data_IF_046326812342
#
_entry.id   IF_046326812342
#
_cell.length_a   1.000
_cell.length_b   1.000
_cell.length_c   1.000
_cell.angle_alpha   90.00
_cell.angle_beta   90.00
_cell.angle_gamma   90.00
#
_symmetry.space_group_name_H-M   'P 1'
#
loop_
_entity.id
_entity.type
_entity.pdbx_description
1 polymer ?
#
# COMPACT_ATOMS: atom_id res chain seq x y z
N UNK A 1 9.04 4.80 13.14
CA UNK A 1 9.33 5.79 12.14
C UNK A 1 10.73 6.71 11.84
N UNK A 2 11.61 6.15 12.78
CA UNK A 2 13.17 7.11 12.90
C UNK A 2 13.59 6.54 11.27
N UNK A 3 13.72 5.78 10.54
CA UNK A 3 14.03 5.58 9.00
C UNK A 3 13.55 6.41 7.94
N UNK A 4 12.24 7.53 8.29
CA UNK A 4 11.52 7.96 7.52
C UNK A 4 11.62 9.42 8.00
N UNK A 5 12.36 10.54 7.15
CA UNK A 5 12.87 11.78 7.12
C UNK A 5 11.60 12.95 6.53
N UNK A 6 11.24 13.51 7.08
CA UNK A 6 9.98 14.55 6.07
C UNK A 6 9.16 14.51 6.07
N UNK A 7 8.33 12.95 6.70
CA UNK A 7 6.74 12.79 6.08
C UNK A 7 6.02 12.62 7.32
N UNK A 8 6.10 13.76 8.49
CA UNK A 8 5.57 13.88 9.50
C UNK A 8 3.93 13.60 9.09
N UNK A 9 3.24 14.62 8.71
CA UNK A 9 2.00 14.47 7.99
C UNK A 9 1.28 13.33 7.40
N UNK A 10 2.46 12.92 6.10
CA UNK A 10 1.49 12.09 6.07
C UNK A 10 1.91 10.30 6.37
N UNK A 11 2.83 9.90 7.62
CA UNK A 11 2.81 8.96 8.77
C UNK A 11 1.35 9.19 9.52
N UNK A 12 0.85 10.70 10.20
CA UNK A 12 -0.01 11.03 10.79
C UNK A 12 -1.52 10.26 9.56
N UNK A 13 -1.83 11.04 8.74
CA UNK A 13 -2.66 10.56 7.88
C UNK A 13 -3.02 8.72 7.40
N UNK A 14 -1.81 8.38 7.63
CA UNK A 14 -1.50 6.77 6.91
C UNK A 14 -1.71 6.05 8.54
N UNK A 15 -1.32 6.35 9.30
CA UNK A 15 -1.70 5.65 10.59
C UNK A 15 -3.41 6.15 11.38
N UNK A 16 -4.03 7.45 11.26
CA UNK A 16 -5.33 7.86 11.34
C UNK A 16 -6.42 6.37 10.35
N UNK A 17 -6.20 6.77 9.50
CA UNK A 17 -6.89 5.34 8.17
C UNK A 17 -6.61 3.73 8.97
N UNK A 18 -5.60 3.37 9.38
CA UNK A 18 -5.17 2.04 9.59
C UNK A 18 -5.14 1.87 11.05
N UNK A 19 -4.61 2.87 11.68
CA UNK A 19 -4.36 2.52 13.43
C UNK A 19 -6.06 2.13 14.10
N UNK A 20 -6.72 2.79 13.79
CA UNK A 20 -8.54 2.71 14.05
C UNK A 20 -8.98 1.95 13.97
N UNK A 21 -9.55 1.72 12.67
CA UNK A 21 -9.68 0.52 12.56
C UNK A 21 -9.23 -0.94 13.11
N UNK A 22 -8.06 -0.72 12.94
CA UNK A 22 -7.52 -2.28 13.73
C UNK A 22 -7.54 -1.84 14.83
N UNK A 23 -7.43 -1.23 15.99
CA UNK A 23 -7.13 -1.17 17.63
C UNK A 23 -8.80 -0.83 18.21
N UNK A 24 -9.57 -0.19 17.13
CA UNK A 24 -11.17 0.10 17.57
C UNK A 24 -12.38 -0.28 16.97
N UNK A 25 -12.38 -1.43 16.32
CA UNK A 25 -13.47 -2.08 15.14
C UNK A 25 -14.67 -1.30 15.75
N UNK A 26 -15.08 -1.71 16.87
CA UNK A 26 -15.93 -0.95 17.98
C UNK A 26 -16.89 -0.08 17.75
N UNK A 27 -15.41 0.98 17.79
CA UNK A 27 -15.89 2.31 17.43
C UNK A 27 -16.98 2.12 15.95
N UNK A 28 -16.96 1.80 14.83
CA UNK A 28 -17.19 2.17 13.97
C UNK A 28 -18.24 1.23 13.53
N UNK A 29 -18.48 0.28 14.29
CA UNK A 29 -20.12 -0.68 14.31
C UNK A 29 -20.93 -0.03 14.93
N UNK A 30 -20.32 0.60 16.42
CA UNK A 30 -21.72 1.13 16.65
C UNK A 30 -22.03 2.77 16.07
N UNK A 31 -21.33 3.67 15.35
CA UNK A 31 -21.37 4.77 14.81
C UNK A 31 -22.25 3.95 13.08
N UNK A 32 -21.85 2.54 12.89
CA UNK A 32 -22.42 2.69 11.12
C UNK A 32 -21.97 2.50 10.45
N UNK A 33 -20.75 2.85 10.46
CA UNK A 33 -19.67 3.56 9.62
C UNK A 33 -18.92 2.36 8.99
N UNK A 34 -18.88 2.29 7.91
CA UNK A 34 -17.73 1.52 7.31
C UNK A 34 -16.29 1.61 7.65
N UNK A 35 -15.71 0.78 7.98
CA UNK A 35 -14.36 0.80 8.04
C UNK A 35 -13.64 1.01 7.31
N UNK A 36 -12.20 1.82 6.77
CA UNK A 36 -11.82 1.74 5.59
C UNK A 36 -11.09 0.33 5.74
N UNK A 37 -11.13 -0.14 4.14
CA UNK A 37 -10.44 -1.31 3.56
C UNK A 37 -8.88 -0.76 3.14
N UNK A 38 -8.57 0.11 2.56
CA UNK A 38 -7.51 0.15 2.16
C UNK A 38 -6.73 1.68 1.88
N UNK A 39 -5.85 1.74 1.65
CA UNK A 39 -5.17 3.64 1.55
C UNK A 39 -4.33 3.09 0.02
N UNK A 40 -4.12 4.40 -0.44
CA UNK A 40 -3.44 4.49 -1.82
C UNK A 40 -2.80 5.73 -1.68
N UNK A 41 -1.35 5.20 -1.75
CA UNK A 41 0.20 6.20 -1.66
C UNK A 41 0.90 6.57 -3.12
N UNK A 42 1.02 7.41 -3.46
CA UNK A 42 0.63 8.21 -4.54
C UNK A 42 2.14 9.25 -4.43
N UNK A 43 3.02 9.13 -5.89
CA UNK A 43 3.97 9.93 -5.52
C UNK A 43 4.84 9.31 -6.83
N UNK A 44 6.05 10.07 -7.24
CA UNK A 44 7.43 9.97 -7.68
C UNK A 44 7.96 8.94 -6.90
N UNK A 45 8.85 8.03 -7.95
CA UNK A 45 9.39 6.81 -7.16
C UNK A 45 10.86 7.40 -6.27
N UNK A 46 11.30 6.41 -5.44
CA UNK A 46 12.04 6.80 -4.58
C UNK A 46 11.60 7.72 -3.16
N UNK A 47 10.58 8.13 -3.33
CA UNK A 47 10.29 8.93 -2.27
C UNK A 47 9.99 7.97 -0.80
N UNK A 48 10.26 7.10 -0.64
CA UNK A 48 10.15 5.71 0.49
C UNK A 48 8.53 5.08 0.87
N UNK A 49 7.77 5.35 -0.20
CA UNK A 49 6.43 4.54 0.14
C UNK A 49 6.41 3.52 0.47
N UNK A 50 7.24 2.36 0.55
CA UNK A 50 7.78 0.97 1.23
C UNK A 50 7.89 1.34 2.57
N UNK A 51 8.81 2.52 2.97
CA UNK A 51 9.38 2.46 4.25
C UNK A 51 8.94 3.00 5.24
N UNK A 52 7.34 3.87 4.57
CA UNK A 52 6.20 4.50 5.31
C UNK A 52 5.60 3.25 5.76
N UNK A 53 5.00 2.01 4.68
CA UNK A 53 4.13 1.01 5.12
C UNK A 53 4.57 0.30 5.85
N UNK A 54 6.14 -0.02 6.02
CA UNK A 54 6.90 -0.63 6.93
C UNK A 54 7.16 -0.17 8.21
N UNK A 55 6.75 1.16 8.20
CA UNK A 55 7.05 1.98 9.79
C UNK A 55 5.62 1.56 10.23
N UNK A 56 4.76 1.76 9.58
CA UNK A 56 3.44 1.73 10.19
C UNK A 56 3.00 0.21 10.64
N UNK A 57 3.21 -0.21 9.68
CA UNK A 57 3.12 -2.28 10.43
C UNK A 57 3.29 -2.45 11.63
N UNK A 58 5.34 -1.49 12.16
CA UNK A 58 5.92 -2.15 13.05
C UNK A 58 5.47 -1.06 13.62
N UNK A 59 4.77 -0.10 14.02
CA UNK A 59 4.40 0.60 14.77
C UNK A 59 3.23 -0.23 15.12
N UNK A 60 2.46 -0.47 14.98
CA UNK A 60 1.17 -0.97 15.15
C UNK A 60 1.24 -2.52 15.77
N UNK A 61 2.54 -2.87 15.56
CA UNK A 61 2.80 -4.64 15.78
C UNK A 61 1.88 -5.46 14.90
N UNK A 62 2.06 -5.34 13.29
CA UNK A 62 0.94 -5.97 12.76
C UNK A 62 2.06 -6.84 11.49
N UNK A 63 1.44 -7.98 11.30
CA UNK A 63 2.17 -8.80 10.39
C UNK A 63 2.38 -7.93 9.03
N UNK A 64 3.46 -8.09 8.07
CA UNK A 64 3.06 -7.48 7.06
C UNK A 64 3.89 -8.04 5.67
N UNK A 65 3.06 -8.24 4.53
CA UNK A 65 3.15 -8.58 3.92
C UNK A 65 3.23 -7.97 2.58
N UNK A 66 4.37 -7.69 1.65
CA UNK A 66 5.28 -6.59 0.50
C UNK A 66 4.68 -7.39 -0.64
N UNK A 67 3.93 -7.09 -1.68
CA UNK A 67 4.08 -7.76 -2.93
C UNK A 67 3.83 -6.88 -3.76
N UNK A 68 4.81 -6.81 -4.86
CA UNK A 68 5.33 -6.14 -6.18
C UNK A 68 4.26 -6.35 -7.28
N UNK A 69 3.40 -5.61 -7.48
CA UNK A 69 1.66 -6.11 -8.70
C UNK A 69 2.34 -6.73 -9.92
N UNK A 70 3.39 -5.93 -10.43
CA UNK A 70 4.12 -5.82 -11.47
C UNK A 70 4.99 -7.28 -11.87
N UNK A 71 5.59 -7.67 -10.61
CA UNK A 71 6.44 -9.39 -10.34
C UNK A 71 4.95 -10.64 -10.68
N UNK A 72 3.84 -10.60 -9.98
CA UNK A 72 3.04 -11.06 -10.24
C UNK A 72 2.12 -11.39 -11.74
N UNK A 73 2.39 -10.55 -12.44
CA UNK A 73 1.57 -10.36 -13.53
C UNK A 73 2.56 -10.45 -14.41
N UNK A 74 4.03 -10.30 -14.45
CA UNK A 74 5.31 -11.28 -15.09
C UNK A 74 5.69 -12.40 -14.91
N UNK A 75 5.52 -12.28 -13.90
CA UNK A 75 6.57 -14.03 -13.70
C UNK A 75 5.22 -14.91 -13.04
N UNK A 76 4.16 -14.64 -13.38
CA UNK A 76 2.98 -15.75 -12.76
C UNK A 76 1.74 -15.23 -14.08
N UNK A 77 2.22 -15.64 -15.53
CA UNK A 77 1.04 -15.26 -16.23
C UNK A 77 0.18 -17.05 -16.61
N UNK A 78 -0.91 -16.56 -16.77
CA UNK A 78 -2.27 -17.33 -16.23
C UNK A 78 -2.45 -18.07 -14.97
N UNK A 79 -1.69 -17.09 -14.10
CA UNK A 79 -2.08 -17.89 -12.45
C UNK A 79 -2.27 -16.63 -11.48
N UNK A 80 -1.96 -15.20 -12.50
CA UNK A 80 -2.03 -14.23 -10.86
C UNK A 80 -3.11 -14.12 -10.36
N UNK A 81 -4.47 -14.21 -10.74
CA UNK A 81 -5.27 -14.08 -9.88
C UNK A 81 -5.80 -15.09 -8.62
N UNK A 82 -5.13 -16.53 -8.95
CA UNK A 82 -4.90 -17.49 -8.32
C UNK A 82 -4.46 -16.72 -7.11
N UNK A 83 -3.11 -16.51 -7.44
CA UNK A 83 -1.95 -15.77 -6.47
C UNK A 83 -2.44 -14.58 -5.63
N UNK A 84 -3.53 -13.31 -5.85
CA UNK A 84 -3.88 -12.42 -5.55
C UNK A 84 -5.12 -13.30 -4.61
N UNK A 85 -5.76 -14.28 -4.54
CA UNK A 85 -6.71 -15.20 -3.79
C UNK A 85 -5.70 -15.87 -2.70
N UNK A 86 -4.51 -16.56 -2.87
CA UNK A 86 -4.05 -17.21 -2.24
C UNK A 86 -3.63 -16.06 -1.02
N UNK A 87 -3.17 -14.92 -1.45
CA UNK A 87 -2.28 -14.08 -0.57
C UNK A 87 -3.32 -13.62 0.31
N UNK A 88 -4.29 -13.49 0.06
CA UNK A 88 -5.84 -12.53 0.71
C UNK A 88 -5.93 -13.47 2.44
N UNK A 89 -6.19 -14.63 1.40
CA UNK A 89 -6.35 -16.14 2.33
C UNK A 89 -5.00 -16.17 3.15
N UNK A 90 -4.03 -16.13 3.19
CA UNK A 90 -2.63 -16.79 3.64
C UNK A 90 -2.68 -15.17 4.54
N UNK A 91 -2.66 -13.58 4.16
CA UNK A 91 -2.88 -13.12 5.51
C UNK A 91 -4.07 -12.82 6.53
N UNK A 92 -5.13 -13.19 6.01
CA UNK A 92 -6.49 -13.78 6.95
C UNK A 92 -6.01 -14.58 7.87
N UNK A 93 -4.98 -15.74 7.93
CA UNK A 93 -4.39 -16.67 9.02
C UNK A 93 -3.40 -15.83 9.81
N UNK A 94 -2.92 -14.58 8.96
CA UNK A 94 -1.50 -13.93 10.00
C UNK A 94 -1.93 -12.72 10.68
N UNK A 95 -3.48 -12.12 10.82
CA UNK A 95 -4.11 -10.86 11.46
C UNK A 95 -3.59 -11.16 12.78
N UNK A 96 -3.48 -9.57 13.25
CA UNK A 96 -3.63 -8.33 12.53
C UNK A 96 -2.81 -8.43 11.42
N UNK A 97 -2.34 -8.32 10.25
CA UNK A 97 -1.67 -7.83 8.86
C UNK A 97 -2.16 -6.67 8.16
N UNK A 98 -0.65 -6.34 7.47
CA UNK A 98 -0.88 -5.64 6.24
C UNK A 98 -0.64 -5.73 5.16
N UNK A 99 -1.17 -5.46 4.20
CA UNK A 99 -1.01 -6.39 3.06
C UNK A 99 -0.37 -4.79 1.63
N UNK A 100 1.05 -4.74 1.76
CA UNK A 100 1.43 -3.84 0.46
C UNK A 100 1.43 -4.09 -0.87
N UNK A 101 1.19 -3.40 -1.62
CA UNK A 101 1.11 -3.96 -2.93
C UNK A 101 1.84 -2.18 -3.52
N UNK A 102 2.56 -2.70 -4.21
CA UNK A 102 3.32 -1.92 -4.79
C UNK A 102 3.29 -2.19 -6.10
N UNK A 103 3.42 -0.83 -7.15
CA UNK A 103 2.95 -0.74 -8.60
C UNK A 103 1.93 -1.62 -8.91
N UNK A 104 1.21 -0.94 -8.22
CA UNK A 104 0.12 -1.44 -8.22
C UNK A 104 -0.70 -1.12 -10.18
N UNK A 105 -0.34 -0.14 -10.24
CA UNK A 105 -1.07 0.33 -11.97
C UNK A 105 -0.87 -0.84 -12.79
N UNK A 106 0.83 -1.83 -12.39
CA UNK A 106 0.41 -2.72 -13.55
C UNK A 106 -1.17 -3.63 -13.13
N UNK A 107 -1.79 -3.37 -12.72
CA UNK A 107 -2.91 -4.75 -11.93
C UNK A 107 -4.15 -3.72 -12.42
N UNK A 108 -4.15 -2.70 -11.70
CA UNK A 108 -4.90 -1.48 -11.33
C UNK A 108 -5.28 -0.44 -12.65
N UNK A 109 -4.12 -0.23 -13.52
CA UNK A 109 -4.39 0.74 -14.96
C UNK A 109 -5.56 0.46 -15.68
N UNK A 110 -5.45 1.36 -16.55
CA UNK A 110 -7.15 1.53 -17.40
C UNK A 110 -6.35 0.73 -18.19
N UNK A 111 -7.49 0.23 -18.98
CA UNK A 111 -7.13 -0.20 -20.34
C UNK A 111 -7.33 -0.17 -21.57
N UNK A 112 -7.11 0.74 -22.45
CA UNK A 112 -7.91 1.35 -23.39
C UNK A 112 -7.57 -0.21 -25.02
N UNK A 113 -7.32 -0.93 -24.86
CA UNK A 113 -7.30 -1.93 -25.85
C UNK A 113 -8.00 -3.15 -25.17
N UNK A 114 -9.11 -3.70 -25.83
CA UNK A 114 -9.57 -4.97 -25.45
C UNK A 114 -9.00 -5.92 -26.68
N UNK A 115 -8.66 -7.09 -25.98
CA UNK A 115 -8.46 -8.13 -27.09
C UNK A 115 -7.13 -9.28 -26.82
N UNK A 116 -6.09 -8.61 -26.14
CA UNK A 116 -4.58 -9.25 -26.08
C UNK A 116 -5.50 -10.56 -25.36
N UNK A 117 -4.26 -11.70 -25.08
CA UNK A 117 -5.08 -12.27 -23.72
C UNK A 117 -4.22 -11.49 -22.43
N UNK A 118 -2.77 -11.28 -22.82
CA UNK A 118 -2.32 -10.21 -21.75
C UNK A 118 -2.94 -9.51 -20.83
N UNK A 119 -3.98 -8.68 -21.92
CA UNK A 119 -4.90 -7.83 -21.41
C UNK A 119 -5.85 -8.29 -20.46
N UNK A 120 -6.77 -9.58 -20.79
CA UNK A 120 -7.89 -10.24 -20.30
C UNK A 120 -7.12 -10.60 -19.03
N UNK A 121 -5.79 -11.32 -18.98
CA UNK A 121 -5.22 -11.92 -17.78
C UNK A 121 -5.00 -10.58 -17.12
N UNK A 122 -4.57 -9.90 -16.94
CA UNK A 122 -4.58 -8.24 -16.04
C UNK A 122 -5.73 -7.94 -15.86
N UNK A 123 -6.96 -7.87 -16.75
CA UNK A 123 -8.46 -7.49 -16.14
C UNK A 123 -9.22 -8.49 -15.04
N UNK A 124 -8.64 -9.47 -15.59
CA UNK A 124 -8.91 -10.79 -14.49
C UNK A 124 -8.69 -10.62 -12.94
N UNK A 125 -7.11 -10.77 -13.35
CA UNK A 125 -6.42 -10.42 -12.11
C UNK A 125 -6.67 -8.96 -11.55
N UNK A 126 -7.67 -8.07 -11.47
CA UNK A 126 -8.23 -6.84 -11.19
C UNK A 126 -9.18 -7.11 -10.63
N UNK A 127 -10.37 -7.70 -11.58
CA UNK A 127 -11.55 -8.46 -10.78
C UNK A 127 -11.15 -9.56 -9.42
N UNK A 128 -10.15 -10.14 -9.31
CA UNK A 128 -9.82 -10.95 -8.59
C UNK A 128 -9.56 -10.03 -7.04
N UNK A 129 -8.72 -9.24 -7.06
CA UNK A 129 -8.29 -7.93 -6.27
C UNK A 129 -9.28 -7.27 -5.78
N UNK A 130 -10.60 -6.77 -6.94
CA UNK A 130 -11.66 -6.45 -6.05
C UNK A 130 -12.39 -7.31 -5.70
N UNK A 131 -12.71 -8.52 -5.36
CA UNK A 131 -13.68 -9.29 -4.84
C UNK A 131 -13.11 -9.64 -3.67
N UNK A 132 -11.83 -9.85 -3.69
CA UNK A 132 -11.17 -9.78 -2.12
C UNK A 132 -11.11 -8.70 -1.79
N UNK A 133 -11.26 -7.11 -1.90
CA UNK A 133 -11.27 -6.63 -0.91
C UNK A 133 -12.60 -6.42 -0.74
N UNK A 134 -13.91 -6.39 -1.19
CA UNK A 134 -15.31 -6.62 -1.39
C UNK A 134 -15.64 -7.66 -0.25
N UNK A 135 -14.87 -8.79 0.05
CA UNK A 135 -15.27 -10.04 0.58
C UNK A 135 -14.86 -9.61 2.11
N UNK A 136 -13.68 -8.54 2.14
CA UNK A 136 -13.66 -8.28 3.40
C UNK A 136 -14.52 -7.97 4.66
N UNK A 137 -14.34 -9.15 5.89
CA UNK A 137 -15.58 -8.31 7.11
C UNK A 137 -15.34 -6.73 7.16
N UNK A 138 -16.11 -5.94 7.33
CA UNK A 138 -15.66 -4.50 8.10
C UNK A 138 -15.03 -4.42 9.70
N UNK A 139 -15.04 -5.57 9.89
CA UNK A 139 -13.74 -5.82 11.21
C UNK A 139 -13.02 -6.36 10.90
N UNK A 140 -12.71 -7.03 9.70
CA UNK A 140 -11.65 -7.36 9.46
C UNK A 140 -10.13 -6.86 9.35
N UNK A 141 -9.04 -7.44 10.16
CA UNK A 141 -7.94 -6.92 10.73
C UNK A 141 -6.76 -7.23 9.71
N UNK A 142 -7.18 -7.30 8.71
CA UNK A 142 -6.41 -7.35 7.32
C UNK A 142 -6.93 -5.59 6.85
N UNK A 143 -5.61 -5.23 6.57
CA UNK A 143 -5.52 -3.70 5.67
C UNK A 143 -4.85 -3.81 4.32
N UNK A 144 -5.19 -2.66 3.39
CA UNK A 144 -4.55 -3.06 2.54
C UNK A 144 -3.60 -1.38 1.73
N UNK A 145 -2.57 -1.12 2.06
CA UNK A 145 -1.68 -0.45 1.66
C UNK A 145 -1.45 -0.41 -0.29
N UNK A 146 -2.02 0.32 -1.04
CA UNK A 146 -1.37 0.25 -2.64
C UNK A 146 -0.43 1.66 -2.90
N UNK A 147 0.56 0.96 -3.54
CA UNK A 147 1.76 2.44 -3.89
C UNK A 147 1.48 2.27 -5.73
N UNK A 148 1.53 3.37 -5.84
CA UNK A 148 1.87 3.81 -7.34
C UNK A 148 2.76 5.11 -7.57
N UNK A 149 3.43 4.99 -8.99
CA UNK A 149 3.53 6.33 -9.20
C UNK A 149 3.02 7.32 -10.10
N UNK A 150 1.64 6.36 -10.81
CA UNK A 150 0.76 6.95 -11.62
C UNK A 150 -0.50 6.80 -11.19
N UNK A 151 -0.91 7.52 -10.18
CA UNK A 151 -2.05 7.49 -10.00
C UNK A 151 -3.39 7.88 -11.17
N UNK A 152 -3.35 8.53 -11.68
CA UNK A 152 -3.99 9.15 -12.64
C UNK A 152 -4.34 8.15 -13.79
N UNK A 153 -3.82 6.60 -14.03
CA UNK A 153 -3.86 5.92 -14.94
C UNK A 153 -5.11 4.99 -13.97
N UNK A 154 -4.81 4.43 -13.08
CA UNK A 154 -5.77 3.79 -12.21
C UNK A 154 -7.21 3.71 -12.56
N UNK A 155 -7.79 2.41 -12.39
CA UNK A 155 -9.03 2.00 -13.02
C UNK A 155 -10.07 3.09 -11.78
N UNK A 156 -10.96 3.79 -12.29
CA UNK A 156 -11.94 4.27 -11.11
C UNK A 156 -12.57 3.42 -9.97
N UNK A 157 -12.73 2.43 -10.56
CA UNK A 157 -13.42 1.10 -9.70
C UNK A 157 -12.25 0.60 -8.60
N UNK A 158 -10.89 0.72 -8.65
CA UNK A 158 -9.96 0.96 -7.58
C UNK A 158 -10.80 2.07 -6.23
N UNK A 159 -11.16 3.04 -6.62
CA UNK A 159 -10.89 4.27 -6.01
C UNK A 159 -12.47 4.19 -5.19
N UNK A 160 -13.36 3.36 -5.47
CA UNK A 160 -14.86 3.45 -4.84
C UNK A 160 -14.86 3.25 -3.47
N UNK A 161 -15.95 3.91 -2.75
CA UNK A 161 -15.74 3.81 -1.20
C UNK A 161 -16.07 2.21 -0.64
N UNK A 162 -15.45 1.75 0.13
CA UNK A 162 -15.34 0.49 1.10
C UNK A 162 -14.01 -0.50 0.01
N UNK A 163 -13.51 0.44 -0.86
CA UNK A 163 -11.92 -0.21 -1.31
C UNK A 163 -11.02 0.49 -0.43
N UNK A 164 -10.46 1.55 -1.77
CA UNK A 164 -9.69 2.44 -1.40
C UNK A 164 -9.99 3.52 -1.14
N UNK A 165 -10.20 3.91 0.22
CA UNK A 165 -11.33 5.02 1.08
C UNK A 165 -10.35 6.39 0.90
N UNK A 166 -8.77 6.17 1.09
CA UNK A 166 -8.57 7.80 0.98
C UNK A 166 -7.00 7.26 -0.03
N UNK A 167 -6.75 8.78 -0.33
CA UNK A 167 -5.29 9.04 -1.00
C UNK A 167 -4.58 9.47 -0.30
N UNK A 168 -3.42 9.32 -0.25
CA UNK A 168 -1.92 10.32 0.48
C UNK A 168 -0.68 10.45 -0.45
N UNK A 169 -0.50 11.40 -0.56
CA UNK A 169 0.49 11.88 -1.95
C UNK A 169 1.74 11.94 -0.71
N UNK A 170 2.97 11.33 -1.34
CA UNK A 170 3.87 11.40 -1.33
C UNK A 170 4.95 12.35 -2.11
N UNK A 171 4.92 13.33 -1.34
CA UNK A 171 5.92 14.28 -2.80
C UNK A 171 7.45 14.01 -2.38
N UNK A 172 8.19 14.65 -3.55
CA UNK A 172 9.51 14.41 -4.03
C UNK A 172 9.88 15.58 -2.50
N UNK A 173 11.08 14.87 -1.75
CA UNK A 173 11.40 15.42 -0.47
C UNK A 173 12.38 16.78 -0.79
N UNK A 174 12.03 18.16 0.05
CA UNK A 174 12.72 19.19 -0.15
C UNK A 174 13.96 19.33 0.20
N UNK A 175 14.83 20.24 0.30
CA UNK A 175 15.93 20.43 0.76
C UNK A 175 16.39 19.81 2.30
N UNK A 176 15.34 20.59 3.24
CA UNK A 176 15.39 19.68 4.17
C UNK A 176 15.26 18.77 4.63
N UNK A 177 14.48 17.60 4.46
CA UNK A 177 13.62 16.31 4.32
C UNK A 177 15.08 15.72 3.56
N UNK A 178 15.55 15.89 2.44
CA UNK A 178 16.72 15.31 1.80
C UNK A 178 17.55 15.40 2.84
N UNK A 179 18.58 16.20 3.18
CA UNK A 179 19.41 16.25 4.12
C UNK A 179 18.96 15.12 5.57
N UNK A 180 18.13 15.21 6.16
CA UNK A 180 17.16 14.21 7.18
C UNK A 180 17.53 12.91 6.47
N UNK A 181 16.96 12.60 5.42
CA UNK A 181 16.93 11.31 4.90
C UNK A 181 18.20 10.61 5.12
N UNK A 182 19.62 11.60 3.98
CA UNK A 182 20.80 11.44 4.12
C UNK A 182 21.36 11.28 5.34
N UNK A 183 21.25 11.79 6.75
CA UNK A 183 21.35 11.78 7.97
C UNK A 183 20.90 10.56 8.81
N UNK A 184 19.77 9.81 8.07
CA UNK A 184 19.26 8.80 8.58
C UNK A 184 20.36 7.86 8.06
N UNK A 185 20.22 7.36 6.76
CA UNK A 185 20.82 6.31 5.80
C UNK A 185 22.67 6.60 5.62
N UNK A 186 23.13 7.33 6.76
CA UNK A 186 24.58 7.64 6.52
C UNK A 186 24.91 7.18 8.13
N UNK A 187 23.89 7.01 9.02
CA UNK A 187 24.42 7.00 10.19
C UNK A 187 25.17 5.70 10.79
N UNK A 188 24.70 4.35 10.04
CA UNK A 188 25.23 3.33 10.27
C UNK A 188 26.49 2.96 9.38
N UNK A 189 27.38 4.09 8.54
CA UNK A 189 28.32 4.17 7.75
C UNK A 189 29.54 5.01 8.76
N UNK A 190 30.78 3.85 8.89
CA UNK A 190 31.77 4.19 9.17
C UNK A 190 32.38 5.66 8.76
N UNK A 191 32.52 6.78 9.23
CA UNK A 191 32.98 7.85 8.99
C UNK A 191 34.48 8.25 9.39
N UNK A 192 35.45 8.53 8.64
CA UNK A 192 36.55 9.23 8.71
C UNK A 192 36.64 10.54 9.10
N UNK A 193 35.91 11.03 8.40
CA UNK A 193 35.71 12.35 8.73
C UNK A 193 34.21 13.08 8.06
N UNK A 194 34.12 14.04 8.69
CA UNK A 194 32.53 14.71 8.73
C UNK A 194 32.10 14.67 7.66
N UNK A 195 30.79 14.39 7.02
CA UNK A 195 30.56 14.28 5.49
C UNK A 195 29.61 15.79 5.64
N UNK A 196 29.56 16.42 4.68
CA UNK A 196 29.43 17.65 4.01
C UNK A 196 27.63 17.00 3.24
N UNK A 197 26.84 17.70 3.98
CA UNK A 197 25.24 17.05 3.42
C UNK A 197 24.65 17.44 2.47
#
# INVERSE_FOLDING_TARGET
FAGIGGLSEQIRELREVIELPLLNPELFERVGIKSPKGVLLYGPPGTGKTLLARAVAATLDTNFLKVVASAIVDKYIGESARLVREMFAYAKTKEPCIIFMDEIDAIGGRRFSEGTSADREIQRTLMELLNQMDGFDQLGKTKVIMATNRPDTLDPALLRPGRIDRKIEIPLPNEQSRLEILKIHTRPIAKRDELDY
#
